data_IF_686040258869
#
_entry.id   IF_686040258869
#
_cell.length_a   1.000
_cell.length_b   1.000
_cell.length_c   1.000
_cell.angle_alpha   90.00
_cell.angle_beta   90.00
_cell.angle_gamma   90.00
#
_symmetry.space_group_name_H-M   'P 1'
#
loop_
_entity.id
_entity.type
_entity.pdbx_description
1 polymer ?
#
# COMPACT_ATOMS: atom_id res chain seq x y z
N UNK A 1 24.95 22.54 -10.99
CA UNK A 1 24.78 21.92 -10.03
C UNK A 1 23.22 20.84 -10.04
N UNK A 2 23.74 19.87 -9.87
CA UNK A 2 22.66 18.37 -9.86
C UNK A 2 21.64 18.81 -9.02
N UNK A 3 20.22 18.11 -9.78
CA UNK A 3 18.88 18.63 -9.47
C UNK A 3 18.38 17.77 -7.95
N UNK A 4 17.96 18.53 -7.21
CA UNK A 4 17.65 17.47 -5.43
C UNK A 4 16.06 18.11 -5.75
N UNK A 5 15.85 16.81 -4.91
CA UNK A 5 14.16 16.64 -4.49
C UNK A 5 14.23 16.73 -3.27
N UNK A 6 13.99 17.97 -2.47
CA UNK A 6 14.14 17.98 -1.10
C UNK A 6 13.40 19.46 -1.09
N UNK A 7 12.52 20.09 -0.06
CA UNK A 7 12.11 21.20 0.03
C UNK A 7 12.50 21.67 1.56
N UNK A 8 12.43 20.61 2.42
CA UNK A 8 12.69 20.63 3.90
C UNK A 8 14.29 20.47 4.24
N UNK A 9 14.74 20.00 3.13
CA UNK A 9 16.43 19.17 3.90
C UNK A 9 16.47 18.01 4.99
N UNK A 10 15.48 17.61 4.96
CA UNK A 10 15.06 16.54 6.31
C UNK A 10 14.27 15.49 5.62
N UNK A 11 14.57 13.96 5.66
CA UNK A 11 14.40 13.07 5.45
C UNK A 11 13.26 12.43 6.21
N UNK A 12 11.66 12.89 5.06
CA UNK A 12 10.84 11.75 5.98
C UNK A 12 10.62 10.84 6.59
N UNK A 13 11.57 10.12 6.49
CA UNK A 13 11.86 8.39 6.92
C UNK A 13 12.57 8.11 7.81
N UNK A 14 13.93 8.46 7.91
CA UNK A 14 14.97 8.16 8.69
C UNK A 14 15.61 9.53 9.47
N UNK A 15 14.87 10.58 9.27
CA UNK A 15 14.39 12.18 9.87
C UNK A 15 16.51 13.14 10.13
N UNK A 16 17.47 12.30 9.39
CA UNK A 16 18.17 12.85 9.21
C UNK A 16 18.51 13.88 8.03
N UNK A 17 19.06 15.02 8.23
CA UNK A 17 19.40 15.98 7.87
C UNK A 17 20.61 16.51 6.87
N UNK A 18 20.34 17.39 5.93
CA UNK A 18 22.11 17.24 5.30
C UNK A 18 22.87 18.12 6.55
N UNK A 19 23.96 17.90 6.28
CA UNK A 19 24.66 16.83 5.33
C UNK A 19 24.70 15.67 5.36
N UNK A 20 23.97 15.17 6.44
CA UNK A 20 24.12 13.94 6.66
C UNK A 20 23.60 12.80 5.41
N UNK A 21 22.48 13.25 4.98
CA UNK A 21 22.02 12.52 3.85
C UNK A 21 22.00 13.25 2.42
N UNK A 22 21.98 12.97 1.43
CA UNK A 22 21.52 13.61 -0.20
C UNK A 22 20.47 13.30 -0.43
N UNK A 23 20.05 14.24 -1.71
CA UNK A 23 18.75 14.39 -1.95
C UNK A 23 18.75 14.39 -4.07
N UNK A 24 19.46 13.22 -4.11
CA UNK A 24 19.67 13.58 -5.84
C UNK A 24 18.82 12.73 -6.21
N UNK A 25 18.20 11.47 -5.79
CA UNK A 25 17.64 10.37 -6.33
C UNK A 25 16.00 10.59 -6.57
N UNK A 26 15.69 10.68 -7.76
CA UNK A 26 13.99 10.95 -7.76
C UNK A 26 13.28 9.84 -6.94
N UNK A 27 12.60 10.16 -6.00
CA UNK A 27 11.73 9.46 -4.95
C UNK A 27 10.41 9.39 -6.05
N UNK A 28 10.04 8.18 -6.23
CA UNK A 28 8.68 8.06 -6.53
C UNK A 28 7.72 7.29 -6.08
N UNK A 29 6.77 7.85 -5.40
CA UNK A 29 5.90 7.78 -4.42
C UNK A 29 4.78 6.54 -4.74
N UNK A 30 4.67 6.49 -6.06
CA UNK A 30 3.99 5.06 -6.25
C UNK A 30 4.66 4.83 -7.69
N UNK A 31 5.07 3.24 -8.01
CA UNK A 31 5.81 2.88 -9.33
C UNK A 31 4.77 3.72 -10.72
N UNK A 32 5.84 3.70 -11.45
CA UNK A 32 5.53 3.89 -12.64
C UNK A 32 4.66 2.72 -13.41
N UNK A 33 5.15 1.64 -12.96
CA UNK A 33 4.64 0.21 -13.63
C UNK A 33 2.96 -0.02 -12.85
N UNK A 34 2.33 0.92 -12.04
CA UNK A 34 0.96 1.05 -11.70
C UNK A 34 0.86 2.31 -11.78
N UNK A 35 1.19 2.95 -13.20
CA UNK A 35 0.48 4.14 -13.74
C UNK A 35 0.66 5.43 -13.53
N UNK A 36 1.57 5.52 -11.93
CA UNK A 36 1.53 6.81 -11.30
C UNK A 36 2.82 7.65 -12.11
N UNK A 37 2.97 8.88 -11.83
CA UNK A 37 4.13 9.17 -12.40
C UNK A 37 4.58 10.85 -11.40
N UNK A 38 4.14 10.41 -10.16
CA UNK A 38 3.74 11.12 -8.89
C UNK A 38 5.36 11.24 -9.01
N UNK A 39 6.26 12.67 -8.23
CA UNK A 39 7.39 12.69 -7.40
C UNK A 39 7.45 12.91 -6.08
N UNK A 40 7.94 12.23 -5.11
CA UNK A 40 7.97 13.06 -3.80
C UNK A 40 8.96 13.94 -3.71
N UNK A 41 9.09 14.30 -2.20
CA UNK A 41 10.61 15.33 -2.20
C UNK A 41 11.03 15.11 -0.89
N UNK A 42 11.99 15.01 0.01
CA UNK A 42 12.21 15.16 1.09
C UNK A 42 12.32 13.47 1.46
N UNK A 43 12.63 12.81 0.68
CA UNK A 43 13.31 11.29 1.04
C UNK A 43 14.38 11.14 0.53
N UNK A 44 15.48 10.93 1.18
CA UNK A 44 16.71 10.94 1.14
C UNK A 44 17.17 9.54 0.40
N UNK A 45 18.72 9.47 -0.59
CA UNK A 45 18.51 8.53 -1.39
C UNK A 45 18.90 7.26 -0.88
N UNK A 46 19.25 7.02 0.76
CA UNK A 46 19.39 5.85 1.02
C UNK A 46 18.09 5.18 1.22
N UNK A 47 17.21 6.18 2.01
CA UNK A 47 15.66 5.76 2.16
C UNK A 47 14.81 5.49 0.77
N UNK A 48 15.26 6.26 -0.08
CA UNK A 48 14.76 5.88 -1.30
C UNK A 48 15.38 4.14 -2.22
N UNK A 49 16.94 4.03 -2.21
CA UNK A 49 16.97 2.97 -1.96
C UNK A 49 16.67 1.53 -1.71
N UNK A 50 16.53 1.95 -0.02
CA UNK A 50 16.27 0.66 0.81
C UNK A 50 14.60 -0.02 0.51
N UNK A 51 13.80 1.21 0.06
CA UNK A 51 12.69 0.71 -0.27
C UNK A 51 12.28 -0.22 -1.38
N UNK A 52 13.29 0.11 -2.16
CA UNK A 52 13.31 -0.67 -3.78
C UNK A 52 14.19 -1.60 -3.75
N UNK A 53 15.28 -1.84 -2.73
CA UNK A 53 16.08 -3.16 -3.21
C UNK A 53 15.67 -4.27 -2.23
N UNK A 54 16.07 -5.18 -2.76
CA UNK A 54 16.22 -6.31 -2.52
C UNK A 54 17.47 -7.08 -1.80
N UNK A 55 18.25 -6.65 -0.94
CA UNK A 55 19.33 -7.17 -0.55
C UNK A 55 19.48 -8.99 0.31
N UNK A 56 20.51 -9.46 -0.07
CA UNK A 56 20.76 -10.91 0.17
C UNK A 56 20.52 -11.20 1.48
N UNK A 57 21.74 -9.94 2.29
CA UNK A 57 21.27 -10.20 3.42
C UNK A 57 20.28 -9.66 4.34
N UNK A 58 19.29 -8.88 3.96
CA UNK A 58 18.41 -8.15 4.50
C UNK A 58 17.50 -9.16 5.07
N UNK A 59 16.96 -9.35 6.57
CA UNK A 59 16.15 -10.40 6.94
C UNK A 59 14.67 -10.91 6.54
N UNK A 60 14.36 -9.34 5.16
CA UNK A 60 13.43 -10.16 4.63
C UNK A 60 14.41 -10.14 2.71
N UNK A 61 14.06 -11.42 2.25
CA UNK A 61 14.49 -11.43 0.94
C UNK A 61 14.21 -11.06 0.00
N UNK A 62 13.11 -9.60 -0.12
CA UNK A 62 11.98 -9.20 -0.49
C UNK A 62 12.33 -6.90 -0.33
N UNK A 63 11.94 -6.64 -1.42
CA UNK A 63 12.35 -5.17 -1.36
C UNK A 63 10.54 -5.17 -0.67
N UNK A 64 10.03 -3.87 -0.09
CA UNK A 64 8.85 -3.33 0.11
C UNK A 64 8.13 -2.81 -0.63
N UNK A 65 8.90 -1.83 -1.45
CA UNK A 65 8.22 -1.81 -2.95
C UNK A 65 7.77 -2.46 -4.11
N UNK A 66 8.46 -3.72 -3.57
CA UNK A 66 8.28 -5.10 -4.76
C UNK A 66 6.29 -5.97 -4.11
N UNK A 67 6.97 -5.71 -2.66
CA UNK A 67 5.65 -7.11 -2.43
C UNK A 67 4.44 -5.98 -2.48
N UNK A 68 4.25 -4.50 -2.30
CA UNK A 68 3.62 -3.23 -2.79
C UNK A 68 3.19 -4.08 -4.48
N UNK A 69 3.99 -3.54 -5.38
CA UNK A 69 3.47 -3.72 -6.73
C UNK A 69 3.24 -5.12 -7.10
N UNK A 70 2.88 -6.26 -6.41
CA UNK A 70 3.27 -7.15 -7.14
C UNK A 70 1.73 -7.59 -6.84
N UNK A 71 1.22 -6.98 -5.54
CA UNK A 71 -0.76 -7.11 -5.67
C UNK A 71 -1.08 -6.32 -6.43
N UNK A 72 -0.73 -5.14 -6.62
CA UNK A 72 -1.93 -4.32 -7.32
C UNK A 72 -1.64 -4.45 -9.17
N UNK A 73 -0.18 -5.19 -9.30
CA UNK A 73 0.29 -5.17 -10.75
C UNK A 73 -1.00 -6.76 -11.22
N UNK A 74 -1.48 -7.36 -10.20
CA UNK A 74 -2.04 -8.90 -10.38
C UNK A 74 -3.68 -8.07 -10.84
N UNK A 75 -4.14 -7.10 -9.92
CA UNK A 75 -5.61 -6.77 -9.48
C UNK A 75 -5.66 -5.97 -10.85
N UNK A 76 -4.49 -4.96 -11.38
CA UNK A 76 -4.46 -4.59 -13.05
C UNK A 76 -4.33 -4.96 -13.97
N UNK A 77 -3.80 -6.06 -14.00
CA UNK A 77 -3.81 -7.43 -15.16
C UNK A 77 -5.15 -7.73 -15.64
N UNK A 78 -5.91 -8.13 -13.92
CA UNK A 78 -7.00 -8.87 -14.00
C UNK A 78 -8.22 -7.89 -14.47
N UNK A 79 -7.98 -7.21 -14.04
CA UNK A 79 -9.47 -5.53 -14.10
C UNK A 79 -8.55 -5.33 -15.44
N UNK A 80 -9.62 -5.41 -16.79
CA UNK A 80 -9.43 -4.25 -17.85
C UNK A 80 -9.47 -2.67 -17.94
N UNK A 81 -9.98 -2.84 -16.88
CA UNK A 81 -10.14 -1.14 -16.91
C UNK A 81 -9.10 -0.49 -16.09
N UNK A 82 -8.49 -0.99 -15.41
CA UNK A 82 -6.70 -0.76 -15.05
C UNK A 82 -5.68 -0.78 -16.24
N UNK A 83 -6.26 -1.86 -16.40
CA UNK A 83 -4.94 -2.19 -17.94
C UNK A 83 -4.39 -0.94 -18.95
N UNK A 84 -3.35 -0.61 -19.02
CA UNK A 84 -3.00 0.29 -19.95
C UNK A 84 -3.82 -0.01 -21.70
N UNK A 85 -3.95 0.66 -22.51
CA UNK A 85 -4.70 0.56 -23.66
C UNK A 85 -3.62 -0.21 -24.69
N UNK A 86 -2.41 -0.70 -24.59
CA UNK A 86 -1.48 -0.96 -25.34
C UNK A 86 -1.04 -2.73 -24.85
N UNK A 87 -1.70 -3.47 -24.08
CA UNK A 87 -1.47 -4.27 -22.68
C UNK A 87 -1.23 -5.74 -23.52
N UNK A 88 -0.52 -5.71 -24.69
CA UNK A 88 -0.01 -7.17 -24.82
C UNK A 88 0.92 -7.84 -23.89
N UNK A 89 1.82 -7.27 -23.07
CA UNK A 89 2.82 -7.64 -22.11
C UNK A 89 1.87 -8.57 -21.32
N UNK A 90 2.45 -9.54 -21.18
CA UNK A 90 2.09 -10.81 -19.77
C UNK A 90 2.75 -9.97 -18.42
N UNK A 91 1.72 -10.32 -17.54
CA UNK A 91 2.19 -10.10 -15.46
C UNK A 91 3.39 -10.95 -15.60
N UNK A 92 4.75 -10.14 -15.60
CA UNK A 92 5.87 -10.71 -15.41
C UNK A 92 5.82 -10.75 -13.85
N UNK A 93 5.34 -11.51 -12.68
CA UNK A 93 5.13 -11.46 -11.57
C UNK A 93 6.58 -12.09 -10.61
N UNK A 94 7.45 -11.45 -9.90
CA UNK A 94 8.66 -12.84 -9.14
C UNK A 94 8.23 -13.48 -8.21
N UNK A 95 6.89 -13.88 -7.30
CA UNK A 95 6.70 -14.75 -6.60
C UNK A 95 5.33 -15.43 -6.90
N UNK A 96 4.58 -14.71 -7.70
CA UNK A 96 3.55 -15.65 -8.17
C UNK A 96 3.89 -16.65 -9.59
N UNK A 97 3.21 -17.70 -10.04
CA UNK A 97 2.74 -17.87 -11.41
C UNK A 97 1.45 -17.93 -11.59
N UNK A 98 1.02 -17.07 -12.55
CA UNK A 98 -0.11 -16.70 -12.91
C UNK A 98 -1.05 -17.19 -13.73
N UNK A 99 -2.35 -17.57 -14.05
CA UNK A 99 -2.59 -18.79 -14.60
C UNK A 99 -4.09 -17.91 -14.76
N UNK A 100 -3.84 -17.37 -16.51
CA UNK A 100 -5.12 -16.08 -16.56
C UNK A 100 -7.05 -16.60 -16.54
N UNK A 101 -6.65 -18.00 -17.46
CA UNK A 101 -7.81 -18.92 -17.34
C UNK A 101 -8.59 -18.99 -16.54
N UNK A 102 -7.77 -19.77 -15.37
CA UNK A 102 -8.17 -20.14 -14.25
C UNK A 102 -8.47 -19.34 -12.93
N UNK A 103 -7.99 -18.25 -13.03
CA UNK A 103 -8.02 -16.69 -12.19
C UNK A 103 -6.94 -17.31 -11.12
N UNK A 104 -6.10 -18.52 -11.43
CA UNK A 104 -5.57 -19.35 -10.50
C UNK A 104 -3.79 -18.29 -10.06
N UNK A 105 -3.81 -17.80 -8.57
CA UNK A 105 -2.35 -17.91 -8.21
C UNK A 105 -2.20 -18.60 -7.41
N UNK A 106 -0.84 -18.81 -8.19
CA UNK A 106 -0.18 -20.02 -7.11
C UNK A 106 2.26 -19.45 -6.78
N UNK A 107 1.86 -19.56 -5.86
CA UNK A 107 3.31 -19.23 -4.74
C UNK A 107 4.47 -20.10 -5.90
N UNK A 108 5.27 -19.38 -6.54
CA UNK A 108 6.51 -19.82 -6.76
C UNK A 108 6.66 -21.48 -6.48
N UNK A 109 7.80 -22.56 -7.12
CA UNK A 109 8.21 -23.26 -6.23
C UNK A 109 9.35 -22.65 -5.82
N UNK A 110 10.02 -21.92 -6.15
CA UNK A 110 11.17 -21.01 -5.27
C UNK A 110 10.87 -19.97 -4.11
N UNK A 111 9.64 -20.11 -3.90
CA UNK A 111 9.32 -19.34 -2.78
C UNK A 111 8.40 -20.30 -1.60
N UNK A 112 7.52 -21.62 -2.68
CA UNK A 112 6.80 -21.92 -1.97
C UNK A 112 7.28 -23.03 -0.57
N UNK A 113 8.64 -23.03 -0.44
CA UNK A 113 9.12 -23.78 0.40
C UNK A 113 9.99 -23.29 1.41
N UNK A 114 10.18 -22.05 1.64
CA UNK A 114 10.34 -20.94 2.15
C UNK A 114 9.32 -20.76 3.58
N UNK A 115 9.74 -21.28 4.44
CA UNK A 115 9.23 -20.90 6.28
C UNK A 115 8.87 -19.33 5.51
N UNK A 116 7.46 -18.57 6.55
CA UNK A 116 7.18 -17.68 6.90
C UNK A 116 7.15 -17.01 5.34
N UNK A 117 7.45 -17.47 4.22
CA UNK A 117 7.61 -16.95 3.06
C UNK A 117 6.08 -15.95 2.78
N UNK A 118 5.18 -15.83 3.29
CA UNK A 118 3.27 -15.68 3.11
C UNK A 118 3.72 -14.68 4.27
N UNK A 119 4.30 -15.02 5.38
CA UNK A 119 3.76 -13.88 6.58
C UNK A 119 5.32 -12.90 6.48
N UNK A 120 6.25 -13.24 5.66
CA UNK A 120 7.43 -11.98 5.48
C UNK A 120 6.82 -10.76 4.10
N UNK A 121 6.17 -12.03 3.30
CA UNK A 121 5.48 -10.92 2.04
C UNK A 121 4.35 -10.32 2.52
N UNK A 122 3.71 -10.35 3.37
CA UNK A 122 2.39 -9.55 4.07
C UNK A 122 2.85 -8.44 4.82
N UNK A 123 3.89 -8.76 5.48
CA UNK A 123 4.32 -7.62 6.68
C UNK A 123 5.09 -6.79 5.77
N UNK A 124 6.13 -7.22 4.52
CA UNK A 124 6.50 -6.26 3.29
C UNK A 124 5.57 -5.30 2.41
N UNK A 125 4.31 -5.90 2.06
CA UNK A 125 3.40 -5.72 1.78
C UNK A 125 2.44 -4.72 2.21
N UNK A 126 2.14 -4.48 3.69
CA UNK A 126 1.80 -3.78 4.50
C UNK A 126 2.46 -2.36 5.04
N UNK A 127 4.37 -2.71 5.45
CA UNK A 127 5.21 -1.49 4.92
C UNK A 127 5.13 -0.83 4.03
N UNK A 128 4.99 -1.63 2.42
CA UNK A 128 4.70 -0.57 1.36
C UNK A 128 3.55 0.00 1.37
N UNK A 129 2.02 -0.22 2.03
CA UNK A 129 0.89 0.31 2.20
C UNK A 129 0.92 1.69 2.70
N UNK A 130 1.83 1.68 4.05
CA UNK A 130 2.37 2.31 4.89
C UNK A 130 3.65 3.81 4.55
N UNK A 131 3.90 3.13 3.37
CA UNK A 131 4.95 3.70 2.95
C UNK A 131 4.07 4.73 2.01
N UNK A 132 3.50 4.23 1.59
CA UNK A 132 2.42 4.75 0.25
C UNK A 132 2.15 6.37 0.60
N UNK A 133 1.13 5.53 1.59
CA UNK A 133 0.54 6.66 2.47
C UNK A 133 1.46 8.21 2.99
N UNK A 134 2.61 7.48 3.16
CA UNK A 134 3.34 9.12 4.16
C UNK A 134 4.02 9.71 3.32
N UNK A 135 4.36 8.74 1.89
CA UNK A 135 5.03 9.84 0.75
C UNK A 135 3.90 10.69 -0.04
N UNK A 136 2.59 10.42 -0.10
CA UNK A 136 1.55 11.06 -0.62
C UNK A 136 0.92 12.25 0.33
N UNK A 137 1.11 11.86 1.64
CA UNK A 137 0.75 12.40 2.54
C UNK A 137 1.58 13.82 2.80
N UNK A 138 2.74 13.97 2.53
CA UNK A 138 4.08 14.34 2.48
C UNK A 138 3.89 15.36 1.68
N UNK A 139 3.70 14.53 0.28
CA UNK A 139 3.65 15.59 -1.19
C UNK A 139 2.50 16.30 -1.19
N UNK A 140 1.82 16.13 -0.44
CA UNK A 140 0.71 17.25 -0.76
C UNK A 140 0.37 17.53 0.33
N UNK A 141 0.88 17.22 1.74
CA UNK A 141 0.33 18.54 2.37
C UNK A 141 1.95 19.07 3.00
N UNK A 142 2.93 18.51 2.65
CA UNK A 142 4.00 19.03 3.12
C UNK A 142 4.48 18.76 4.79
N UNK A 143 3.21 17.87 5.50
CA UNK A 143 3.68 17.73 7.16
C UNK A 143 3.88 16.52 6.85
N UNK A 144 4.75 15.64 5.95
CA UNK A 144 5.13 14.48 6.58
C UNK A 144 6.39 14.15 7.54
N UNK A 145 7.04 15.47 7.99
CA UNK A 145 8.02 15.08 9.11
C UNK A 145 7.44 15.42 10.47
N UNK A 146 6.12 15.49 10.52
CA UNK A 146 5.37 15.96 11.86
C UNK A 146 5.52 14.46 12.80
N UNK A 147 5.84 14.43 14.49
CA UNK A 147 6.35 13.53 14.69
C UNK A 147 4.81 12.25 15.64
N UNK A 148 4.00 12.89 14.78
CA UNK A 148 2.34 11.71 15.07
C UNK A 148 2.66 10.46 14.12
N UNK A 149 3.76 10.52 13.00
CA UNK A 149 4.04 9.45 11.83
C UNK A 149 4.97 8.85 12.31
N UNK A 150 5.50 8.73 13.90
CA UNK A 150 6.77 8.39 14.03
C UNK A 150 6.30 6.63 14.50
N UNK A 151 5.16 6.40 14.74
CA UNK A 151 4.70 4.89 14.70
C UNK A 151 5.00 4.34 13.26
N UNK A 152 4.55 5.51 12.38
CA UNK A 152 4.85 4.76 11.01
C UNK A 152 6.30 5.03 10.29
N UNK A 153 7.41 5.36 10.70
CA UNK A 153 8.44 5.47 10.77
C UNK A 153 9.36 4.09 11.42
N UNK A 154 9.18 3.86 12.35
CA UNK A 154 9.34 2.91 13.19
C UNK A 154 8.96 1.23 12.85
N UNK A 155 7.79 1.43 12.25
CA UNK A 155 7.25 0.49 11.19
C UNK A 155 7.88 0.05 10.03
N UNK A 156 7.87 0.86 9.04
CA UNK A 156 8.09 1.42 7.64
C UNK A 156 9.18 1.32 7.14
N UNK A 157 10.18 1.90 8.05
CA UNK A 157 11.64 2.18 7.88
C UNK A 157 12.38 0.91 8.77
N UNK A 158 12.38 0.56 9.92
CA UNK A 158 13.41 0.26 11.28
C UNK A 158 13.11 -1.14 11.43
N UNK A 159 11.98 -1.33 10.81
CA UNK A 159 10.69 -2.94 11.12
C UNK A 159 10.37 -3.00 12.61
N UNK A 160 10.40 -1.78 13.17
CA UNK A 160 9.78 -2.27 14.37
C UNK A 160 8.26 -2.62 15.02
N UNK A 161 8.16 -2.81 15.33
CA UNK A 161 6.93 -3.55 15.97
C UNK A 161 5.37 -3.90 14.83
N UNK A 162 4.51 -4.06 14.94
CA UNK A 162 3.44 -4.16 13.49
C UNK A 162 2.08 -3.80 13.65
N UNK A 163 2.21 -2.63 12.68
CA UNK A 163 0.95 -1.79 12.85
C UNK A 163 -0.26 -2.33 11.86
N UNK A 164 -1.50 -2.58 12.74
CA UNK A 164 -2.54 -3.38 12.00
C UNK A 164 -3.07 -2.85 10.87
N UNK A 165 -3.38 -3.19 9.20
CA UNK A 165 -3.82 -3.30 8.54
C UNK A 165 -5.02 -3.48 8.30
N UNK A 166 -5.92 -2.28 8.52
CA UNK A 166 -7.50 -3.42 7.73
C UNK A 166 -8.16 -3.08 6.76
N UNK A 167 -9.11 -4.27 6.19
CA UNK A 167 -9.60 -4.04 5.04
C UNK A 167 -11.03 -4.41 4.76
N UNK A 168 -11.55 -3.82 3.93
CA UNK A 168 -13.03 -4.32 3.34
C UNK A 168 -12.95 -5.53 2.23
N UNK A 169 -13.58 -6.87 3.44
CA UNK A 169 -13.62 -8.02 2.48
C UNK A 169 -15.16 -7.48 1.54
N UNK A 170 -13.72 -7.56 -0.06
CA UNK A 170 -15.30 -7.44 -1.31
C UNK A 170 -16.42 -9.22 -1.25
N UNK A 171 -17.48 -8.47 -1.35
CA UNK A 171 -18.08 -10.03 -2.27
C UNK A 171 -17.62 -10.10 -3.30
N UNK A 172 -16.66 -9.23 -4.57
CA UNK A 172 -17.17 -10.27 -5.94
C UNK A 172 -17.45 -8.82 -6.24
N UNK A 173 -17.86 -7.67 -5.78
CA UNK A 173 -18.15 -6.57 -6.22
C UNK A 173 -17.28 -4.92 -6.34
N UNK A 174 -16.24 -4.95 -7.39
CA UNK A 174 -15.04 -4.09 -7.51
C UNK A 174 -15.72 -2.90 -7.47
N UNK A 175 -15.76 -1.67 -6.88
CA UNK A 175 -16.04 -0.21 -7.54
C UNK A 175 -14.71 -0.05 -8.35
N UNK A 176 -14.80 0.30 -9.82
CA UNK A 176 -14.15 0.94 -10.73
C UNK A 176 -14.36 2.49 -10.83
N UNK A 177 -13.17 3.23 -10.98
CA UNK A 177 -13.98 4.41 -11.41
C UNK A 177 -13.69 4.79 -12.96
N UNK A 178 -14.55 5.39 -13.69
CA UNK A 178 -15.22 5.40 -14.60
C UNK A 178 -14.22 5.56 -15.93
N UNK A 179 -13.09 6.35 -15.35
CA UNK A 179 -11.85 6.82 -15.98
C UNK A 179 -10.65 6.30 -15.03
N UNK A 180 -10.11 4.88 -14.95
CA UNK A 180 -9.41 4.43 -14.45
C UNK A 180 -7.96 5.22 -15.09
N UNK A 181 -7.46 6.40 -14.23
CA UNK A 181 -6.07 7.08 -14.24
C UNK A 181 -5.38 6.57 -12.84
N UNK A 182 -4.32 6.97 -12.62
CA UNK A 182 -2.73 6.60 -11.96
C UNK A 182 -3.69 6.57 -10.87
N UNK A 183 -3.36 5.64 -9.81
CA UNK A 183 -3.86 5.83 -8.40
C UNK A 183 -3.38 7.29 -7.68
N UNK A 184 -4.45 7.63 -7.19
CA UNK A 184 -4.70 9.09 -6.50
C UNK A 184 -5.11 8.73 -4.99
N UNK A 185 -4.26 9.28 -4.29
CA UNK A 185 -5.04 9.68 -3.27
C UNK A 185 -5.06 11.47 -2.47
N UNK A 186 -6.39 11.32 -2.03
CA UNK A 186 -6.59 12.75 -1.79
C UNK A 186 -6.57 13.09 0.03
N UNK A 187 -6.30 14.04 0.21
CA UNK A 187 -6.17 14.81 1.45
C UNK A 187 -7.22 15.84 2.01
N UNK A 188 -8.33 15.48 1.56
CA UNK A 188 -9.35 16.73 2.21
C UNK A 188 -9.36 17.03 3.08
N UNK A 189 -10.15 18.15 3.76
CA UNK A 189 -10.37 18.34 5.52
C UNK A 189 -11.04 17.69 5.94
N UNK A 190 -11.81 16.61 5.58
CA UNK A 190 -12.50 15.36 5.80
C UNK A 190 -11.82 14.68 6.28
N UNK A 191 -10.57 14.20 5.21
CA UNK A 191 -9.49 13.02 5.30
C UNK A 191 -8.26 13.20 6.02
N UNK A 192 -8.32 14.56 6.40
CA UNK A 192 -7.40 15.28 7.35
C UNK A 192 -8.00 15.24 9.07
N UNK A 193 -9.22 15.73 9.25
CA UNK A 193 -9.89 15.74 10.65
C UNK A 193 -9.80 14.41 10.63
N UNK A 194 -10.09 13.07 9.80
CA UNK A 194 -10.05 11.76 10.14
C UNK A 194 -9.06 11.29 10.81
N UNK A 195 -7.89 11.77 9.99
CA UNK A 195 -6.56 11.58 10.83
C UNK A 195 -5.84 12.39 12.44
N UNK A 196 -6.67 13.11 12.70
CA UNK A 196 -6.83 14.15 13.38
C UNK A 196 -7.26 13.67 14.97
N UNK A 197 -8.46 13.26 14.26
CA UNK A 197 -9.77 12.63 15.63
C UNK A 197 -9.50 11.62 16.01
N UNK A 198 -8.95 10.44 14.54
CA UNK A 198 -8.98 9.25 15.07
C UNK A 198 -7.90 8.56 14.74
N UNK A 199 -7.19 9.05 13.75
CA UNK A 199 -5.64 8.75 13.90
C UNK A 199 -5.60 7.45 12.71
N UNK A 200 -6.87 7.48 11.86
CA UNK A 200 -7.08 6.51 10.96
C UNK A 200 -6.83 7.45 9.68
N UNK A 201 -6.01 7.01 8.27
CA UNK A 201 -6.47 7.07 6.88
C UNK A 201 -6.94 5.98 6.56
N UNK A 202 -8.58 5.86 5.28
CA UNK A 202 -8.67 5.39 4.62
C UNK A 202 -8.59 5.68 3.31
N UNK A 203 -7.48 4.39 2.49
CA UNK A 203 -6.75 4.53 1.15
C UNK A 203 -7.77 3.24 0.13
N UNK A 204 -8.24 3.83 -0.85
CA UNK A 204 -9.02 3.32 -1.58
C UNK A 204 -7.78 2.89 -3.06
N UNK A 205 -7.51 1.83 -3.04
CA UNK A 205 -6.41 1.38 -4.01
C UNK A 205 -6.62 0.59 -4.89
N UNK A 206 -6.96 0.54 -6.22
CA UNK A 206 -7.62 -0.13 -7.47
C UNK A 206 -9.08 -1.50 -6.95
N UNK A 207 -10.01 -0.76 -6.69
CA UNK A 207 -10.95 -1.59 -5.60
C UNK A 207 -11.04 -1.74 -4.56
N UNK A 208 -9.72 -1.76 -3.96
CA UNK A 208 -9.56 -2.42 -2.49
C UNK A 208 -9.26 -1.31 -1.53
N UNK A 209 -10.55 -1.50 -0.70
CA UNK A 209 -10.45 -0.36 0.49
C UNK A 209 -9.84 -0.35 1.90
N UNK A 210 -8.97 -0.02 2.37
CA UNK A 210 -7.94 0.03 3.47
C UNK A 210 -8.23 0.82 4.63
N UNK A 211 -8.16 0.75 5.64
CA UNK A 211 -7.74 1.66 7.11
C UNK A 211 -6.50 1.44 7.64
N UNK A 212 -6.07 2.20 7.83
CA UNK A 212 -4.38 2.16 8.22
C UNK A 212 -4.03 2.91 9.21
N UNK A 213 -4.10 2.84 10.37
CA UNK A 213 -3.43 3.28 11.94
C UNK A 213 -2.10 4.31 11.45
N UNK A 214 -2.56 5.63 11.58
CA UNK A 214 -1.08 6.55 10.97
C UNK A 214 -1.03 7.49 11.97
N UNK A 215 -1.84 6.98 13.10
CA UNK A 215 -0.95 8.15 14.63
C UNK A 215 -1.74 7.17 15.36
N UNK A 216 -0.69 7.12 16.89
CA UNK A 216 -1.15 7.10 18.37
C UNK A 216 -2.21 6.89 18.28
N UNK A 217 -2.88 7.72 18.14
CA UNK A 217 -4.32 8.15 18.56
C UNK A 217 -5.36 7.34 17.86
N UNK A 218 -5.12 6.08 16.69
CA UNK A 218 -5.32 4.62 16.16
C UNK A 218 -5.76 3.95 17.49
N UNK A 219 -4.77 3.76 18.24
CA UNK A 219 -4.77 2.76 19.46
C UNK A 219 -5.99 2.78 20.35
N UNK A 220 -6.12 4.17 20.31
CA UNK A 220 -7.33 4.72 21.49
C UNK A 220 -8.58 4.54 20.67
N UNK A 221 -8.92 4.96 19.66
CA UNK A 221 -9.75 5.51 19.10
C UNK A 221 -10.64 3.92 18.00
N UNK A 222 -9.72 2.77 17.89
CA UNK A 222 -9.71 1.75 16.90
C UNK A 222 -11.08 0.90 17.13
N UNK A 223 -11.41 0.67 17.89
CA UNK A 223 -12.90 0.02 18.21
C UNK A 223 -13.97 1.16 17.86
N UNK A 224 -14.42 2.25 18.25
CA UNK A 224 -15.03 3.06 17.63
C UNK A 224 -15.43 3.33 16.24
N UNK A 225 -13.89 3.70 15.80
CA UNK A 225 -13.81 4.54 14.25
C UNK A 225 -14.05 3.06 13.45
N UNK A 226 -13.69 1.69 13.69
CA UNK A 226 -13.54 0.53 12.65
C UNK A 226 -15.08 -0.05 13.18
N UNK A 227 -16.22 0.38 14.04
CA UNK A 227 -16.94 0.18 14.01
C UNK A 227 -18.03 1.35 13.23
N UNK A 228 -17.51 1.99 13.68
CA UNK A 228 -18.13 3.45 12.62
C UNK A 228 -17.80 2.87 11.41
N UNK A 229 -17.20 2.53 10.41
CA UNK A 229 -16.91 2.54 9.41
C UNK A 229 -17.61 1.13 8.91
N UNK A 230 -17.22 -0.02 9.74
CA UNK A 230 -17.86 -0.91 9.12
C UNK A 230 -19.88 -0.93 9.20
N UNK A 231 -20.42 -0.22 9.88
CA UNK A 231 -21.81 0.00 9.52
C UNK A 231 -21.69 0.93 8.55
N UNK A 232 -21.26 1.59 8.23
CA UNK A 232 -21.56 2.28 6.68
C UNK A 232 -21.03 1.70 6.08
N UNK A 233 -19.79 0.82 5.62
CA UNK A 233 -19.73 -0.12 4.23
C UNK A 233 -20.35 -1.50 4.32
N UNK A 234 -20.99 -1.91 5.44
CA UNK A 234 -21.51 -3.22 5.49
C UNK A 234 -23.17 -2.87 5.43
N UNK A 235 -23.18 -1.63 5.29
CA UNK A 235 -25.10 -1.29 4.73
C UNK A 235 -25.53 -2.77 4.50
N UNK A 236 -25.88 -3.23 2.68
CA UNK A 236 -26.94 -3.97 2.74
C UNK A 236 -25.79 -5.39 2.37
N UNK A 237 -24.87 -4.98 2.69
CA UNK A 237 -23.54 -6.22 2.08
C UNK A 237 -23.55 -6.57 0.85
N UNK A 238 -23.66 -5.98 0.14
CA UNK A 238 -23.67 -6.20 -1.69
C UNK A 238 -22.31 -5.46 -2.06
N UNK A 239 -21.56 -4.77 -1.27
CA UNK A 239 -19.81 -4.66 -2.12
C UNK A 239 -18.74 -5.22 -1.12
N UNK A 240 -19.31 -5.22 0.23
CA UNK A 240 -18.37 -5.33 1.72
C UNK A 240 -19.12 -6.23 2.52
N UNK A 241 -19.04 -7.48 2.47
CA UNK A 241 -19.42 -7.89 3.75
C UNK A 241 -18.95 -7.94 5.09
N UNK A 242 -17.67 -7.68 5.60
CA UNK A 242 -16.85 -7.37 6.65
C UNK A 242 -15.77 -6.40 6.92
N UNK A 243 -15.20 -6.12 7.46
CA UNK A 243 -13.91 -5.45 7.79
C UNK A 243 -13.34 -6.05 8.66
N UNK A 244 -11.80 -6.62 8.15
CA UNK A 244 -11.16 -7.45 8.92
C UNK A 244 -9.71 -7.03 8.94
N UNK A 245 -9.13 -7.53 10.41
CA UNK A 245 -7.42 -7.30 10.20
C UNK A 245 -6.89 -8.31 8.85
N UNK A 246 -6.08 -7.82 8.11
CA UNK A 246 -5.06 -8.52 7.85
C UNK A 246 -4.10 -9.46 8.52
N UNK A 247 -3.97 -10.47 8.46
CA UNK A 247 -2.97 -11.66 8.96
C UNK A 247 -2.35 -12.50 7.83
N UNK A 248 -2.66 -12.48 6.88
CA UNK A 248 -2.46 -12.77 5.47
C UNK A 248 -2.04 -11.72 4.34
N UNK A 249 -1.86 -11.82 3.51
CA UNK A 249 -1.72 -10.72 2.13
C UNK A 249 -3.09 -11.69 1.51
N UNK A 250 -3.48 -13.13 1.54
CA UNK A 250 -3.78 -14.15 0.94
C UNK A 250 -5.36 -13.94 1.34
N UNK A 251 -5.53 -13.11 2.42
CA UNK A 251 -7.06 -12.89 3.17
C UNK A 251 -7.63 -11.67 2.39
N UNK A 252 -7.04 -10.74 1.55
CA UNK A 252 -7.43 -10.26 0.01
C UNK A 252 -7.24 -10.89 -1.00
N UNK A 253 -8.44 -10.40 -1.93
CA UNK A 253 -8.66 -11.41 -3.01
C UNK A 253 -8.43 -10.33 -3.87
N UNK A 254 -6.97 -10.48 -3.85
CA UNK A 254 -6.15 -9.50 -5.01
C UNK A 254 -6.41 -9.87 -6.77
N UNK A 255 -6.57 -11.40 -6.16
CA UNK A 255 -6.65 -12.67 -7.53
C UNK A 255 -8.37 -12.25 -8.10
N UNK A 256 -9.05 -11.83 -7.40
CA UNK A 256 -10.74 -11.17 -8.25
C UNK A 256 -11.15 -12.84 -8.27
N UNK A 257 -11.07 -13.66 -7.34
CA UNK A 257 -11.64 -15.04 -7.62
C UNK A 257 -13.34 -14.49 -7.09
N UNK A 258 -13.59 -13.76 -6.34
CA UNK A 258 -15.08 -13.60 -5.68
C UNK A 258 -15.85 -12.89 -7.30
N UNK A 259 -15.24 -12.52 -8.16
CA UNK A 259 -15.37 -11.80 -9.13
C UNK A 259 -16.17 -11.85 -9.65
N UNK A 260 -17.81 -11.54 -9.71
CA UNK A 260 -19.18 -12.08 -10.45
C UNK A 260 -20.01 -13.69 -9.96
N UNK A 261 -18.89 -13.97 -8.34
CA UNK A 261 -19.81 -14.78 -7.51
C UNK A 261 -20.62 -14.20 -7.19
N UNK A 262 -22.39 -13.35 -7.34
CA UNK A 262 -22.61 -13.31 -5.79
C UNK A 262 -23.02 -14.95 -5.66
N UNK A 263 -22.87 -15.06 -4.31
CA UNK A 263 -23.34 -16.25 -3.77
C UNK A 263 -24.75 -16.48 -4.05
N UNK A 264 -25.19 -17.29 -4.91
CA UNK A 264 -26.46 -18.07 -4.93
C UNK A 264 -26.33 -18.59 -3.96
N UNK A 265 -27.80 -17.51 -3.14
CA UNK A 265 -28.18 -18.72 -1.73
C UNK A 265 -28.67 -19.84 -2.33
#
# INVERSE_FOLDING_TARGET
>A
MKKEYTKHGKCIWCSKEKPEVTFFEKPHTISKKLGAKKIGFDICDSCNKYFGTREKSSKYQMSVELAFKEIFNVTRYLLPEFAPKNNKQYLRSVYFDLFKTERIFRIKKTFKFKPDFIKNFTRQFKRGIYEVFLQEYHRNTGLGLNDKFNIVRKFVRYDYGDLPLYFGDNNGVYLVPEKPQAPSFYFSDKVLSNINDFGFYTMFLFGHLFYLEVTPKAAISRDIYLRKEASKLIGSGFIYNSLKEMKYVTDLDFSLNKLGKSETN
#
